data_IF_515433098882
#
_entry.id   IF_515433098882
#
_cell.length_a   1.000
_cell.length_b   1.000
_cell.length_c   1.000
_cell.angle_alpha   90.00
_cell.angle_beta   90.00
_cell.angle_gamma   90.00
#
_symmetry.space_group_name_H-M   'P 1'
#
loop_
_entity.id
_entity.type
_entity.pdbx_description
1 polymer ?
#
# COMPACT_ATOMS: atom_id res chain seq x y z
N UNK A 1 75.06 -38.50 -197.35
CA UNK A 1 73.93 -38.84 -198.45
C UNK A 1 72.94 -38.50 -197.43
N UNK A 2 72.55 -37.29 -197.28
CA UNK A 2 71.25 -35.69 -198.05
C UNK A 2 70.38 -36.21 -198.62
N UNK A 3 69.47 -35.85 -198.36
CA UNK A 3 69.07 -34.32 -198.07
C UNK A 3 67.72 -33.91 -197.81
N UNK A 4 66.83 -33.12 -197.06
CA UNK A 4 65.66 -32.43 -197.71
C UNK A 4 64.37 -33.20 -197.30
N UNK A 5 63.60 -32.36 -196.29
CA UNK A 5 62.40 -31.52 -196.45
C UNK A 5 61.72 -30.92 -195.25
N UNK A 6 61.28 -29.53 -195.50
CA UNK A 6 60.79 -29.47 -194.03
C UNK A 6 59.21 -28.93 -194.37
N UNK A 7 58.19 -28.79 -193.33
CA UNK A 7 56.80 -28.33 -193.90
C UNK A 7 56.63 -28.02 -192.17
N UNK A 8 55.70 -26.63 -192.07
CA UNK A 8 54.99 -25.79 -191.41
C UNK A 8 54.11 -27.01 -190.08
N UNK A 9 54.60 -26.34 -189.23
CA UNK A 9 53.67 -26.36 -187.57
C UNK A 9 53.15 -25.10 -187.69
N UNK A 10 51.55 -24.63 -187.34
CA UNK A 10 51.11 -23.50 -187.59
C UNK A 10 50.64 -22.82 -186.28
N UNK A 11 50.82 -21.39 -186.25
CA UNK A 11 50.48 -20.45 -185.39
C UNK A 11 49.48 -20.92 -184.33
N UNK A 12 48.44 -21.71 -184.70
CA UNK A 12 47.76 -22.21 -183.77
C UNK A 12 48.14 -23.26 -182.82
N UNK A 13 48.95 -24.16 -182.67
CA UNK A 13 49.70 -24.92 -182.06
C UNK A 13 50.14 -24.40 -180.59
N UNK A 14 51.17 -23.41 -180.76
CA UNK A 14 51.96 -22.76 -180.24
C UNK A 14 50.98 -22.18 -179.39
N UNK A 15 49.60 -21.91 -180.04
CA UNK A 15 48.15 -21.12 -179.49
C UNK A 15 47.66 -22.18 -178.47
N UNK A 16 47.36 -23.19 -178.72
CA UNK A 16 46.92 -24.38 -177.79
C UNK A 16 48.01 -25.17 -177.12
N UNK A 17 49.43 -24.98 -176.62
CA UNK A 17 50.32 -24.77 -175.91
C UNK A 17 50.12 -24.03 -174.97
N UNK A 18 50.35 -22.70 -175.54
CA UNK A 18 50.05 -21.31 -174.85
C UNK A 18 48.23 -21.18 -174.07
N UNK A 19 47.56 -21.75 -174.40
CA UNK A 19 46.07 -22.06 -174.14
C UNK A 19 46.50 -22.95 -172.81
N UNK A 20 46.68 -24.45 -173.00
CA UNK A 20 47.02 -25.21 -171.73
C UNK A 20 48.16 -25.19 -170.66
N UNK A 21 49.14 -23.93 -170.85
CA UNK A 21 49.77 -23.83 -169.94
C UNK A 21 48.50 -22.41 -169.09
N UNK A 22 48.31 -21.39 -169.70
CA UNK A 22 47.69 -20.57 -169.07
C UNK A 22 46.44 -21.13 -168.32
N UNK A 23 45.94 -22.31 -169.00
CA UNK A 23 44.93 -23.10 -168.10
C UNK A 23 45.90 -23.78 -166.62
N UNK A 24 46.87 -24.57 -167.03
CA UNK A 24 47.38 -24.76 -166.04
C UNK A 24 47.81 -24.05 -165.03
N UNK A 25 48.57 -22.64 -165.21
CA UNK A 25 48.95 -21.35 -164.56
C UNK A 25 47.81 -20.91 -163.61
N UNK A 26 46.56 -20.90 -164.42
CA UNK A 26 44.78 -20.84 -163.31
C UNK A 26 44.55 -21.71 -162.63
N UNK A 27 45.08 -22.71 -162.32
CA UNK A 27 44.64 -24.05 -162.04
C UNK A 27 46.05 -23.72 -160.65
N UNK A 28 47.29 -23.54 -161.03
CA UNK A 28 47.59 -23.63 -160.26
C UNK A 28 47.85 -22.01 -159.48
N UNK A 29 47.01 -21.09 -159.84
CA UNK A 29 46.86 -20.02 -159.50
C UNK A 29 45.46 -20.40 -158.08
N UNK A 30 44.19 -20.67 -158.58
CA UNK A 30 43.08 -21.52 -157.82
C UNK A 30 43.06 -22.25 -157.09
N UNK A 31 44.45 -22.82 -157.29
CA UNK A 31 44.84 -23.91 -155.80
C UNK A 31 46.19 -23.36 -155.07
N UNK A 32 46.81 -22.29 -155.36
CA UNK A 32 47.31 -21.12 -154.56
C UNK A 32 46.48 -20.40 -153.97
N UNK A 33 45.84 -19.80 -154.24
CA UNK A 33 44.09 -19.04 -153.64
C UNK A 33 43.42 -19.92 -152.67
N UNK A 34 43.39 -21.12 -152.64
CA UNK A 34 42.56 -22.30 -152.00
C UNK A 34 43.54 -22.49 -150.37
N UNK A 35 44.29 -22.94 -150.91
CA UNK A 35 45.56 -23.38 -149.74
C UNK A 35 45.64 -21.73 -149.53
N UNK A 36 46.17 -20.69 -149.75
CA UNK A 36 45.89 -20.03 -148.51
C UNK A 36 44.65 -19.29 -148.45
N UNK A 37 43.54 -19.56 -148.42
CA UNK A 37 42.33 -18.89 -147.54
C UNK A 37 42.03 -20.30 -146.49
N UNK A 38 42.40 -21.62 -146.81
CA UNK A 38 42.50 -22.16 -145.74
C UNK A 38 43.61 -22.08 -145.00
N UNK A 39 44.68 -21.49 -145.51
CA UNK A 39 46.08 -21.32 -144.15
C UNK A 39 45.44 -19.82 -143.21
N UNK A 40 44.80 -18.93 -144.36
CA UNK A 40 43.87 -18.04 -143.16
C UNK A 40 43.35 -18.61 -142.44
N UNK A 41 42.19 -19.08 -142.68
CA UNK A 41 40.79 -20.06 -141.98
C UNK A 41 42.16 -20.55 -140.56
N UNK A 42 43.05 -21.62 -141.08
CA UNK A 42 43.59 -22.33 -139.98
C UNK A 42 44.09 -21.02 -139.02
N UNK A 43 45.14 -20.11 -139.60
CA UNK A 43 45.61 -19.14 -138.50
C UNK A 43 44.56 -18.48 -137.72
N UNK A 44 43.36 -18.18 -138.16
CA UNK A 44 42.49 -17.71 -137.71
C UNK A 44 41.27 -18.36 -136.76
N UNK A 45 42.12 -19.40 -136.67
CA UNK A 45 41.03 -20.77 -135.73
C UNK A 45 41.97 -21.16 -134.27
N UNK A 46 43.60 -21.03 -135.13
CA UNK A 46 44.14 -21.08 -133.89
C UNK A 46 44.10 -19.64 -133.09
N UNK A 47 44.20 -18.80 -134.00
CA UNK A 47 44.44 -17.40 -133.05
C UNK A 47 42.58 -17.29 -131.81
N UNK A 48 41.61 -18.06 -132.52
CA UNK A 48 40.58 -17.91 -131.69
C UNK A 48 40.71 -18.97 -130.69
N UNK A 49 41.50 -19.83 -130.92
CA UNK A 49 41.39 -21.31 -129.88
C UNK A 49 42.35 -20.63 -128.92
N UNK A 50 43.77 -20.01 -129.26
CA UNK A 50 44.14 -19.32 -128.01
C UNK A 50 43.68 -18.26 -127.15
N UNK A 51 42.74 -17.23 -127.93
CA UNK A 51 41.98 -16.56 -127.24
C UNK A 51 40.88 -17.01 -125.96
N UNK A 52 40.65 -18.13 -126.73
CA UNK A 52 39.20 -19.03 -125.90
C UNK A 52 39.96 -19.41 -124.55
N UNK A 53 41.48 -20.20 -125.04
CA UNK A 53 41.78 -20.61 -124.40
C UNK A 53 42.54 -20.31 -122.88
N UNK A 54 42.94 -18.74 -123.06
CA UNK A 54 43.41 -17.75 -121.85
C UNK A 54 42.20 -17.36 -121.49
N UNK A 55 40.96 -16.73 -121.54
CA UNK A 55 40.16 -16.65 -121.06
C UNK A 55 39.20 -17.71 -120.35
N UNK A 56 39.70 -18.91 -120.68
CA UNK A 56 39.63 -20.22 -119.74
C UNK A 56 40.62 -20.89 -118.51
N UNK A 57 41.67 -20.60 -118.88
CA UNK A 57 42.72 -20.15 -118.27
C UNK A 57 42.41 -19.26 -116.91
N UNK A 58 41.91 -18.06 -117.54
CA UNK A 58 41.64 -16.82 -116.30
C UNK A 58 40.27 -17.28 -115.50
N UNK A 59 39.39 -17.88 -116.35
CA UNK A 59 38.39 -18.18 -115.22
C UNK A 59 38.58 -19.37 -114.29
N UNK A 60 39.35 -20.84 -114.73
CA UNK A 60 39.71 -21.34 -113.95
C UNK A 60 40.61 -21.23 -112.75
N UNK A 61 41.39 -19.88 -113.29
CA UNK A 61 42.26 -19.12 -111.85
C UNK A 61 41.47 -18.42 -111.08
N UNK A 62 40.49 -17.67 -111.49
CA UNK A 62 39.22 -16.77 -110.12
C UNK A 62 38.78 -18.03 -109.99
N UNK A 63 38.17 -19.04 -110.09
CA UNK A 63 37.42 -19.86 -109.81
C UNK A 63 37.86 -20.63 -108.93
N UNK A 64 38.94 -21.41 -109.36
CA UNK A 64 39.98 -21.89 -107.58
C UNK A 64 39.93 -20.90 -106.77
N UNK A 65 40.50 -19.47 -107.12
CA UNK A 65 40.90 -18.26 -106.08
C UNK A 65 39.48 -18.38 -104.61
N UNK A 66 38.40 -18.01 -105.66
CA UNK A 66 37.20 -18.05 -104.96
C UNK A 66 36.72 -19.10 -104.44
N UNK A 67 36.93 -20.30 -104.93
CA UNK A 67 36.96 -21.48 -104.17
C UNK A 67 37.56 -21.56 -102.41
N UNK A 68 39.10 -20.84 -103.03
CA UNK A 68 40.18 -21.13 -101.58
C UNK A 68 39.41 -20.25 -100.81
N UNK A 69 39.30 -18.74 -101.18
CA UNK A 69 38.26 -17.90 -99.94
C UNK A 69 37.30 -18.10 -99.80
N UNK A 70 36.31 -18.86 -100.43
CA UNK A 70 35.15 -19.39 -99.18
C UNK A 70 35.47 -20.41 -98.31
N UNK A 71 36.32 -21.51 -99.28
CA UNK A 71 36.57 -22.40 -97.66
C UNK A 71 37.03 -21.67 -96.69
N UNK A 72 38.02 -21.18 -97.24
CA UNK A 72 38.85 -20.24 -95.85
C UNK A 72 37.64 -19.00 -94.59
N UNK A 73 36.56 -18.83 -95.69
CA UNK A 73 35.82 -18.37 -94.97
C UNK A 73 34.59 -19.28 -94.21
N UNK A 74 34.18 -19.99 -94.67
CA UNK A 74 33.65 -21.21 -94.17
C UNK A 74 34.36 -22.01 -92.74
N UNK A 75 35.66 -22.03 -92.49
CA UNK A 75 36.53 -22.44 -91.94
C UNK A 75 36.43 -21.19 -90.65
N UNK A 76 36.78 -20.07 -91.03
CA UNK A 76 36.51 -18.53 -89.76
C UNK A 76 34.88 -18.77 -89.41
N UNK A 77 33.95 -19.07 -89.98
CA UNK A 77 32.47 -19.19 -89.70
C UNK A 77 32.13 -19.86 -88.65
N UNK A 78 33.03 -21.34 -88.90
CA UNK A 78 32.79 -22.68 -87.72
C UNK A 78 33.17 -22.25 -86.93
N UNK A 79 34.56 -21.48 -86.73
CA UNK A 79 35.31 -21.14 -85.47
C UNK A 79 34.65 -20.01 -84.61
N UNK A 80 33.80 -19.35 -85.26
CA UNK A 80 32.95 -18.17 -84.64
C UNK A 80 31.64 -18.81 -83.72
N UNK A 81 31.18 -19.63 -84.80
CA UNK A 81 29.79 -20.14 -84.39
C UNK A 81 30.21 -21.26 -83.14
N UNK A 82 31.86 -22.20 -83.37
CA UNK A 82 32.43 -22.92 -82.21
C UNK A 82 32.48 -21.81 -80.71
N UNK A 83 32.44 -20.83 -80.98
CA UNK A 83 33.01 -19.95 -80.07
C UNK A 83 32.30 -19.26 -79.03
N UNK A 84 30.87 -19.33 -79.98
CA UNK A 84 29.17 -18.48 -79.62
C UNK A 84 28.97 -19.35 -78.57
N UNK A 85 29.06 -20.73 -79.28
CA UNK A 85 27.86 -21.73 -78.44
C UNK A 85 28.42 -22.09 -77.01
N UNK A 86 30.33 -21.93 -76.75
CA UNK A 86 31.17 -22.10 -75.80
C UNK A 86 30.43 -21.08 -74.85
N UNK A 87 30.35 -19.62 -75.20
CA UNK A 87 29.82 -18.30 -74.90
C UNK A 87 28.73 -18.54 -74.55
N UNK A 88 28.07 -19.23 -75.08
CA UNK A 88 26.07 -19.20 -74.55
C UNK A 88 26.56 -20.26 -73.35
N UNK A 89 27.00 -21.51 -73.70
CA UNK A 89 26.95 -22.21 -72.58
C UNK A 89 27.67 -21.69 -71.35
N UNK A 90 28.85 -20.62 -71.19
CA UNK A 90 29.45 -19.78 -70.13
C UNK A 90 28.27 -19.21 -69.59
N UNK A 91 27.80 -18.07 -70.52
CA UNK A 91 26.57 -16.98 -70.31
C UNK A 91 25.43 -17.69 -69.19
N UNK A 92 25.00 -19.28 -69.84
CA UNK A 92 23.96 -19.94 -69.22
C UNK A 92 24.23 -20.18 -67.59
N UNK A 93 25.30 -20.42 -67.25
CA UNK A 93 26.14 -21.29 -66.24
C UNK A 93 25.80 -19.60 -65.15
N UNK A 94 26.58 -18.98 -65.77
CA UNK A 94 26.81 -17.38 -65.00
C UNK A 94 25.36 -16.75 -64.89
N UNK A 95 24.25 -16.73 -65.68
CA UNK A 95 22.67 -16.85 -65.13
C UNK A 95 22.53 -17.57 -64.08
N UNK A 96 22.57 -18.83 -64.28
CA UNK A 96 22.16 -19.95 -63.28
C UNK A 96 22.68 -19.25 -61.82
N UNK A 97 23.79 -19.29 -61.67
CA UNK A 97 24.93 -18.73 -60.44
C UNK A 97 24.39 -17.71 -59.93
N UNK A 98 24.01 -16.67 -60.84
CA UNK A 98 23.33 -15.37 -60.46
C UNK A 98 21.78 -15.54 -59.86
N UNK A 99 20.97 -16.20 -60.26
CA UNK A 99 19.86 -16.76 -59.82
C UNK A 99 19.90 -17.76 -58.64
N UNK A 100 20.64 -18.57 -58.32
CA UNK A 100 21.18 -18.97 -57.27
C UNK A 100 21.77 -18.33 -55.83
N UNK A 101 22.08 -17.26 -56.15
CA UNK A 101 23.11 -16.47 -55.36
C UNK A 101 21.62 -15.42 -55.04
N UNK A 102 20.96 -14.92 -55.69
CA UNK A 102 20.16 -14.22 -55.09
C UNK A 102 18.91 -14.59 -54.34
N UNK A 103 18.66 -16.01 -55.03
CA UNK A 103 17.67 -16.44 -54.05
C UNK A 103 18.02 -16.99 -52.73
N UNK A 104 19.83 -17.31 -52.60
CA UNK A 104 20.50 -17.42 -50.98
C UNK A 104 20.39 -15.98 -50.45
N UNK A 105 20.93 -15.06 -50.95
CA UNK A 105 20.57 -13.47 -50.76
C UNK A 105 19.08 -13.18 -50.27
N UNK A 106 18.40 -13.61 -51.01
CA UNK A 106 16.61 -13.34 -50.58
C UNK A 106 16.08 -14.29 -48.83
N UNK A 107 17.16 -15.37 -49.01
CA UNK A 107 16.59 -16.56 -47.98
C UNK A 107 17.13 -15.70 -46.78
N UNK A 108 18.34 -15.55 -46.76
CA UNK A 108 18.95 -15.14 -45.18
C UNK A 108 18.85 -13.86 -44.98
N UNK A 109 18.15 -12.85 -45.81
CA UNK A 109 17.63 -11.37 -45.80
C UNK A 109 16.23 -11.86 -45.11
N UNK A 110 15.51 -12.97 -45.19
CA UNK A 110 14.38 -13.40 -44.43
C UNK A 110 14.65 -13.60 -43.05
N UNK A 111 15.85 -14.36 -43.50
CA UNK A 111 16.31 -15.31 -41.59
C UNK A 111 16.91 -14.04 -40.84
N UNK A 112 17.42 -12.69 -41.41
CA UNK A 112 18.26 -12.18 -40.63
C UNK A 112 16.87 -11.13 -39.90
N UNK A 113 15.74 -10.48 -40.83
CA UNK A 113 14.77 -9.85 -40.26
C UNK A 113 14.50 -10.67 -39.37
N UNK A 114 13.89 -11.81 -39.18
CA UNK A 114 13.48 -13.05 -38.34
C UNK A 114 14.19 -13.16 -37.16
N UNK A 115 15.00 -13.03 -37.18
CA UNK A 115 16.14 -13.03 -35.81
C UNK A 115 16.65 -11.39 -35.10
N UNK A 116 16.03 -10.60 -35.83
CA UNK A 116 16.38 -9.32 -35.43
C UNK A 116 14.64 -9.20 -34.99
N UNK A 117 13.81 -9.80 -34.97
CA UNK A 117 12.47 -9.48 -34.43
C UNK A 117 12.40 -10.58 -33.38
N UNK A 118 13.34 -11.90 -33.11
CA UNK A 118 13.20 -12.50 -32.22
C UNK A 118 14.19 -12.11 -30.72
N UNK A 119 15.00 -11.50 -31.57
CA UNK A 119 15.56 -10.58 -30.77
C UNK A 119 15.41 -9.47 -29.92
N UNK A 120 14.23 -8.81 -30.10
CA UNK A 120 13.89 -7.83 -30.04
C UNK A 120 12.69 -8.27 -28.69
N UNK A 121 11.89 -9.66 -29.64
CA UNK A 121 10.94 -9.90 -28.75
C UNK A 121 11.82 -10.40 -27.57
N UNK A 122 12.70 -11.04 -27.56
CA UNK A 122 13.83 -11.51 -26.08
C UNK A 122 14.03 -10.60 -25.41
N UNK A 123 14.40 -9.70 -25.70
CA UNK A 123 15.12 -8.43 -24.80
C UNK A 123 13.46 -7.94 -24.22
N UNK A 124 12.46 -7.43 -25.12
CA UNK A 124 10.97 -7.88 -24.41
C UNK A 124 10.93 -8.52 -23.13
N UNK A 125 10.60 -9.47 -23.58
CA UNK A 125 10.55 -10.47 -22.64
C UNK A 125 11.63 -10.83 -20.88
N UNK A 126 12.36 -10.20 -21.77
CA UNK A 126 13.07 -10.48 -20.07
C UNK A 126 13.39 -9.33 -19.50
N UNK A 127 12.90 -8.26 -19.96
CA UNK A 127 12.74 -6.97 -19.55
C UNK A 127 11.18 -7.11 -18.74
N UNK A 128 10.12 -7.48 -18.96
CA UNK A 128 9.49 -7.44 -18.96
C UNK A 128 9.18 -9.01 -17.67
N UNK A 129 10.08 -9.80 -17.43
CA UNK A 129 10.50 -10.59 -16.29
C UNK A 129 10.88 -10.48 -15.02
N UNK A 130 12.06 -8.95 -15.39
CA UNK A 130 12.90 -8.21 -14.40
C UNK A 130 11.38 -7.64 -13.50
N UNK A 131 10.96 -7.19 -14.51
CA UNK A 131 9.75 -6.27 -13.53
C UNK A 131 8.58 -7.38 -13.43
N UNK A 132 8.10 -8.48 -13.18
CA UNK A 132 7.32 -9.52 -13.11
C UNK A 132 8.07 -9.98 -11.59
N UNK A 133 9.02 -9.67 -11.59
CA UNK A 133 10.34 -10.46 -10.50
C UNK A 133 10.20 -9.59 -9.70
N UNK A 134 10.47 -7.90 -9.79
CA UNK A 134 10.16 -6.94 -8.67
C UNK A 134 8.91 -6.49 -8.00
N UNK A 135 7.81 -6.78 -9.29
CA UNK A 135 6.45 -6.46 -8.84
C UNK A 135 5.98 -7.96 -7.53
N UNK A 136 6.62 -8.98 -8.22
CA UNK A 136 6.59 -10.25 -6.88
C UNK A 136 7.15 -10.02 -5.98
N UNK A 137 8.35 -9.52 -5.52
CA UNK A 137 9.11 -9.19 -4.51
C UNK A 137 8.20 -8.03 -3.53
N UNK A 138 7.67 -6.98 -4.22
CA UNK A 138 6.99 -6.25 -3.32
C UNK A 138 5.58 -6.41 -3.50
N UNK A 139 4.59 -7.29 -3.53
CA UNK A 139 3.78 -7.98 -3.39
C UNK A 139 4.03 -8.48 -1.98
N UNK A 140 5.25 -9.94 -1.87
CA UNK A 140 5.49 -10.94 -0.77
C UNK A 140 5.88 -9.76 0.75
N UNK A 141 6.66 -8.27 0.28
CA UNK A 141 6.96 -7.35 1.06
C UNK A 141 5.64 -6.78 2.08
N UNK A 142 4.65 -6.35 1.15
CA UNK A 142 3.36 -5.66 1.56
C UNK A 142 3.16 -6.91 2.47
N UNK A 143 2.62 -8.01 1.66
CA UNK A 143 2.02 -9.22 2.38
C UNK A 143 2.36 -9.36 4.12
N UNK A 144 3.95 -9.64 4.11
CA UNK A 144 4.54 -9.33 5.45
C UNK A 144 4.23 -7.91 6.09
N UNK A 145 4.40 -7.05 5.38
CA UNK A 145 3.39 -6.09 6.29
C UNK A 145 2.13 -5.94 6.82
N UNK A 146 1.53 -6.81 6.21
CA UNK A 146 -0.10 -6.72 6.26
C UNK A 146 -0.18 -7.59 7.43
N UNK A 147 0.52 -8.57 7.58
CA UNK A 147 0.19 -9.50 8.49
C UNK A 147 0.85 -9.37 10.03
N UNK A 148 1.83 -8.14 10.14
CA UNK A 148 2.37 -7.91 11.25
C UNK A 148 1.68 -6.60 11.75
N UNK A 149 0.75 -5.93 11.09
CA UNK A 149 -0.21 -4.82 11.24
C UNK A 149 -1.58 -5.53 11.72
N UNK A 150 -1.65 -6.56 11.10
CA UNK A 150 -3.38 -7.68 11.39
C UNK A 150 -2.52 -8.03 12.86
N UNK A 151 -1.39 -8.88 13.41
CA UNK A 151 -0.87 -9.01 14.39
C UNK A 151 -1.15 -7.94 15.34
N UNK A 152 -0.32 -6.65 15.29
CA UNK A 152 -0.36 -5.44 15.96
C UNK A 152 -1.75 -4.94 16.68
N UNK A 153 -3.02 -5.15 15.78
CA UNK A 153 -4.52 -4.78 15.93
C UNK A 153 -4.93 -5.75 16.83
N UNK A 154 -4.74 -6.95 16.36
CA UNK A 154 -5.25 -8.03 17.68
C UNK A 154 -5.01 -8.20 18.99
N UNK A 155 -3.61 -7.77 19.22
CA UNK A 155 -3.27 -7.47 20.29
C UNK A 155 -3.50 -6.06 20.99
N UNK A 156 -3.86 -5.31 20.18
CA UNK A 156 -4.03 -3.74 21.00
C UNK A 156 -5.60 -4.10 21.14
N UNK A 157 -6.50 -4.88 20.41
CA UNK A 157 -7.98 -5.00 20.87
C UNK A 157 -7.97 -6.14 21.85
N UNK A 158 -7.32 -6.93 22.63
CA UNK A 158 -6.80 -7.81 23.28
C UNK A 158 -6.21 -7.18 24.77
N UNK A 159 -5.30 -5.65 24.53
CA UNK A 159 -5.03 -4.98 25.76
C UNK A 159 -6.35 -4.39 25.86
N UNK A 160 -7.11 -3.74 24.90
CA UNK A 160 -8.25 -2.93 25.41
C UNK A 160 -9.47 -3.60 25.62
N UNK A 161 -9.77 -5.26 25.66
CA UNK A 161 -11.05 -5.54 26.12
C UNK A 161 -10.24 -5.88 27.76
N UNK A 162 -9.05 -5.80 27.74
CA UNK A 162 -8.34 -6.08 29.51
C UNK A 162 -8.89 -5.19 30.42
N UNK A 163 -8.52 -3.77 29.31
CA UNK A 163 -8.97 -2.42 30.15
C UNK A 163 -10.20 -2.12 30.39
N UNK A 164 -11.45 -1.99 29.47
CA UNK A 164 -12.15 -2.36 29.63
C UNK A 164 -13.16 -3.16 31.31
N UNK A 165 -12.75 -4.45 31.19
CA UNK A 165 -12.72 -5.40 32.27
C UNK A 165 -12.12 -4.51 33.67
N UNK A 166 -10.66 -3.97 33.53
CA UNK A 166 -10.50 -3.18 34.85
C UNK A 166 -10.89 -1.87 35.16
N UNK A 167 -11.19 -1.17 33.84
CA UNK A 167 -12.16 -0.06 34.12
C UNK A 167 -13.76 -0.10 34.73
N UNK A 168 -13.85 -1.31 34.38
CA UNK A 168 -15.62 -1.85 34.83
C UNK A 168 -15.77 -2.16 36.39
N UNK A 169 -14.61 -3.12 36.65
CA UNK A 169 -14.12 -3.27 38.25
C UNK A 169 -14.05 -2.31 38.99
N UNK A 170 -13.08 -0.95 38.76
CA UNK A 170 -13.22 -0.32 39.40
C UNK A 170 -14.05 0.76 39.59
N UNK A 171 -15.25 0.81 38.37
CA UNK A 171 -16.53 1.29 38.56
C UNK A 171 -17.37 1.03 39.75
N UNK A 172 -17.18 -0.32 39.51
CA UNK A 172 -18.16 -1.05 41.06
C UNK A 172 -17.47 -0.71 42.15
N UNK A 173 -16.13 -0.66 42.11
CA UNK A 173 -15.77 -0.26 43.14
C UNK A 173 -15.71 0.94 43.97
N UNK A 174 -15.72 1.96 42.76
CA UNK A 174 -16.22 3.48 43.28
C UNK A 174 -17.52 3.37 44.07
N UNK A 175 -18.39 2.86 42.91
CA UNK A 175 -19.92 3.17 43.18
C UNK A 175 -20.13 2.31 44.88
N UNK A 176 -19.49 1.79 44.79
CA UNK A 176 -19.49 1.15 46.80
C UNK A 176 -19.05 1.72 47.48
N UNK A 177 -17.98 2.59 47.09
CA UNK A 177 -17.14 3.75 48.31
C UNK A 177 -18.14 4.87 48.64
N UNK A 178 -18.78 5.26 46.92
CA UNK A 178 -19.41 6.18 47.16
C UNK A 178 -20.84 6.06 48.50
N UNK A 179 -21.51 4.84 48.17
CA UNK A 179 -22.82 4.71 49.06
C UNK A 179 -22.30 4.57 50.63
N UNK A 180 -20.94 3.91 51.03
CA UNK A 180 -20.54 3.64 52.42
C UNK A 180 -20.32 5.13 52.57
N UNK A 181 -19.62 5.83 51.83
CA UNK A 181 -19.20 7.72 52.49
C UNK A 181 -21.26 7.84 52.36
N UNK A 182 -21.50 8.10 51.33
CA UNK A 182 -23.23 8.62 51.75
C UNK A 182 -23.25 8.14 53.45
N UNK A 183 -23.55 6.60 53.07
CA UNK A 183 -23.99 6.35 54.80
C UNK A 183 -23.09 6.79 55.75
N UNK A 184 -22.27 7.20 55.70
CA UNK A 184 -21.04 7.74 57.19
C UNK A 184 -20.92 8.97 56.75
N UNK A 185 -22.22 9.93 55.75
CA UNK A 185 -22.18 11.32 55.71
C UNK A 185 -23.64 11.47 57.06
N UNK A 186 -24.49 10.13 56.60
CA UNK A 186 -26.05 10.39 57.61
C UNK A 186 -25.30 10.08 58.66
N UNK A 187 -24.99 9.62 59.10
CA UNK A 187 -24.56 8.60 60.36
C UNK A 187 -23.51 10.11 61.09
N UNK A 188 -22.87 10.70 60.33
CA UNK A 188 -21.98 11.30 61.03
C UNK A 188 -23.47 12.95 61.34
N UNK A 189 -24.27 12.92 60.18
CA UNK A 189 -25.52 13.99 60.12
C UNK A 189 -25.72 13.77 61.66
N UNK A 190 -26.23 12.12 62.04
CA UNK A 190 -27.31 12.34 63.00
C UNK A 190 -26.39 11.96 64.57
N UNK A 191 -25.18 11.99 64.90
CA UNK A 191 -24.06 11.90 65.70
C UNK A 191 -23.95 14.06 65.65
N UNK A 192 -23.86 14.86 65.34
CA UNK A 192 -23.68 16.10 64.82
C UNK A 192 -25.42 16.39 65.87
N UNK A 193 -26.08 16.20 65.02
CA UNK A 193 -27.83 16.81 66.21
C UNK A 193 -27.76 16.16 67.30
N UNK A 194 -27.21 14.75 67.76
CA UNK A 194 -27.06 14.82 69.18
C UNK A 194 -26.43 15.22 69.70
N UNK A 195 -24.88 15.56 69.33
CA UNK A 195 -23.86 16.59 69.72
C UNK A 195 -24.77 18.19 70.37
N UNK A 196 -25.41 18.76 69.24
CA UNK A 196 -26.14 19.71 69.65
C UNK A 196 -27.16 19.93 70.54
N UNK A 197 -27.78 18.59 70.35
CA UNK A 197 -29.17 18.72 71.55
C UNK A 197 -28.05 18.26 73.14
N UNK A 198 -27.20 17.47 73.35
CA UNK A 198 -26.63 17.23 74.49
C UNK A 198 -26.27 18.63 74.97
N UNK A 199 -25.53 19.43 74.22
CA UNK A 199 -24.63 20.76 74.11
C UNK A 199 -25.96 21.91 74.62
N UNK A 200 -27.24 22.06 73.43
CA UNK A 200 -28.08 22.46 74.04
C UNK A 200 -29.10 22.38 75.60
N UNK A 201 -29.09 20.98 75.98
CA UNK A 201 -29.56 20.74 77.11
C UNK A 201 -28.81 20.94 78.68
N UNK A 202 -27.53 20.82 77.96
CA UNK A 202 -26.49 21.22 78.82
C UNK A 202 -26.49 22.49 79.31
N UNK A 203 -26.91 23.30 78.41
CA UNK A 203 -26.99 24.98 78.24
C UNK A 203 -28.18 25.58 79.07
N UNK A 204 -29.23 24.56 78.87
CA UNK A 204 -30.06 24.71 79.93
C UNK A 204 -30.12 24.75 81.20
N UNK A 205 -29.49 23.39 81.48
CA UNK A 205 -28.71 23.09 82.92
C UNK A 205 -28.26 23.90 83.51
N UNK A 206 -26.95 24.54 82.72
CA UNK A 206 -26.28 25.44 83.30
C UNK A 206 -27.20 26.67 84.00
N UNK A 207 -28.02 27.28 82.50
CA UNK A 207 -28.77 28.37 82.75
C UNK A 207 -29.65 28.17 84.13
N UNK A 208 -30.38 27.13 84.43
CA UNK A 208 -31.26 26.44 85.48
C UNK A 208 -30.52 26.94 86.96
N UNK A 209 -28.84 26.10 86.83
CA UNK A 209 -28.03 26.58 88.20
C UNK A 209 -28.08 27.75 88.46
N UNK A 210 -27.14 28.69 87.52
CA UNK A 210 -27.25 30.26 88.11
C UNK A 210 -28.18 30.68 88.27
N UNK A 211 -29.28 30.75 87.77
CA UNK A 211 -30.63 30.66 88.18
C UNK A 211 -30.47 30.74 90.02
N UNK A 212 -30.35 29.21 89.87
CA UNK A 212 -30.88 29.01 91.14
C UNK A 212 -30.38 29.61 92.61
N UNK A 213 -29.36 29.58 91.90
CA UNK A 213 -27.55 29.87 93.02
C UNK A 213 -28.13 31.05 92.94
N UNK A 214 -28.30 32.24 91.91
CA UNK A 214 -28.84 33.82 92.27
C UNK A 214 -29.93 34.02 93.13
N UNK A 215 -31.02 33.06 93.22
CA UNK A 215 -32.07 33.03 93.76
C UNK A 215 -31.54 32.64 95.37
N UNK A 216 -30.68 31.58 95.30
CA UNK A 216 -30.24 31.64 97.26
C UNK A 216 -29.52 32.74 97.05
N UNK A 217 -28.72 33.06 96.88
CA UNK A 217 -27.59 33.78 97.27
C UNK A 217 -28.90 35.47 97.25
N UNK A 218 -29.96 35.40 96.91
CA UNK A 218 -30.80 37.28 97.05
C UNK A 218 -31.08 36.32 98.26
N UNK A 219 -32.24 35.25 98.56
CA UNK A 219 -32.42 34.67 100.27
C UNK A 219 -31.89 34.80 101.14
N UNK A 220 -30.26 34.30 100.94
CA UNK A 220 -29.44 34.90 102.07
C UNK A 220 -29.11 36.20 102.20
N UNK A 221 -29.35 37.40 101.13
CA UNK A 221 -29.21 38.82 101.73
C UNK A 221 -30.44 39.29 102.08
N UNK A 222 -31.68 38.99 101.65
CA UNK A 222 -32.44 39.23 102.08
C UNK A 222 -32.62 38.62 103.83
N UNK A 223 -32.21 37.57 103.73
CA UNK A 223 -32.24 36.86 105.32
C UNK A 223 -31.47 37.66 106.21
N UNK A 224 -30.69 38.23 105.57
CA UNK A 224 -29.05 38.63 106.34
C UNK A 224 -30.11 39.97 106.51
N UNK A 225 -30.46 40.84 105.65
CA UNK A 225 -31.15 42.21 106.13
C UNK A 225 -32.48 42.24 106.61
N UNK A 226 -33.19 40.84 106.99
CA UNK A 226 -33.96 40.78 107.52
C UNK A 226 -33.67 40.70 109.24
N UNK A 227 -32.41 40.05 109.29
CA UNK A 227 -31.70 40.08 110.47
C UNK A 227 -31.05 41.03 110.85
N UNK A 228 -30.58 41.87 110.44
CA UNK A 228 -30.05 43.26 110.40
C UNK A 228 -30.67 44.32 110.83
N UNK A 229 -32.23 44.21 110.10
CA UNK A 229 -33.31 44.85 110.84
C UNK A 229 -34.24 44.78 111.92
N UNK A 230 -33.87 43.14 112.12
CA UNK A 230 -34.08 42.31 113.63
C UNK A 230 -33.32 42.97 114.64
N UNK A 231 -31.87 43.06 114.45
CA UNK A 231 -30.82 43.50 115.46
C UNK A 231 -31.02 45.23 115.67
N UNK A 232 -31.32 46.03 114.57
CA UNK A 232 -31.32 47.10 114.72
C UNK A 232 -32.94 47.77 115.51
N UNK A 233 -34.02 47.13 115.36
CA UNK A 233 -35.59 47.09 115.81
C UNK A 233 -35.02 46.76 117.36
N UNK A 234 -34.00 46.08 117.85
CA UNK A 234 -33.70 44.90 119.24
C UNK A 234 -32.95 46.12 119.59
N UNK A 235 -31.91 46.78 119.05
CA UNK A 235 -31.36 47.73 119.98
C UNK A 235 -31.58 49.15 120.35
N UNK A 236 -32.69 49.28 118.93
CA UNK A 236 -33.78 50.89 118.92
C UNK A 236 -34.55 50.06 120.68
N UNK A 237 -35.19 49.46 120.89
CA UNK A 237 -35.91 48.93 121.96
C UNK A 237 -35.50 49.03 123.20
N UNK A 238 -33.85 48.28 123.07
CA UNK A 238 -33.12 48.32 124.68
C UNK A 238 -32.61 50.07 124.84
N UNK A 239 -32.66 50.37 123.58
CA UNK A 239 -32.55 52.34 123.94
C UNK A 239 -33.35 53.05 124.38
N UNK A 240 -34.96 52.26 124.67
CA UNK A 240 -36.33 52.25 125.22
C UNK A 240 -37.04 53.50 123.97
N UNK A 241 -36.65 53.47 122.90
CA UNK A 241 -37.00 54.14 121.62
C UNK A 241 -38.24 53.84 121.07
N UNK A 242 -38.76 52.48 121.03
CA UNK A 242 -39.80 51.34 120.75
C UNK A 242 -39.84 49.91 121.63
N UNK A 243 -40.81 49.80 121.46
CA UNK A 243 -41.19 48.56 122.13
C UNK A 243 -40.74 47.75 121.60
N UNK A 244 -40.35 46.26 122.62
CA UNK A 244 -39.33 45.00 122.28
C UNK A 244 -40.43 43.65 121.51
N UNK A 245 -39.40 43.47 120.20
CA UNK A 245 -39.80 42.66 119.29
C UNK A 245 -40.36 41.62 120.05
N UNK A 246 -42.08 40.70 119.43
CA UNK A 246 -42.33 39.61 120.15
C UNK A 246 -41.50 38.39 119.81
N UNK A 247 -41.43 37.60 120.91
CA UNK A 247 -40.69 36.13 120.55
C UNK A 247 -41.83 35.15 120.26
N UNK A 248 -41.08 34.82 119.08
CA UNK A 248 -41.56 33.59 119.00
C UNK A 248 -41.00 32.36 119.87
N UNK A 249 -41.99 31.85 120.27
CA UNK A 249 -42.23 30.32 121.11
C UNK A 249 -42.48 28.98 120.48
N UNK A 250 -41.30 27.91 119.97
CA UNK A 250 -41.74 27.03 119.72
C UNK A 250 -42.62 25.73 120.54
N UNK A 251 -43.64 25.64 121.57
CA UNK A 251 -43.69 24.85 122.74
C UNK A 251 -44.79 24.53 121.95
N UNK A 252 -45.51 23.38 121.99
CA UNK A 252 -46.98 22.35 121.95
C UNK A 252 -47.53 22.91 123.22
N UNK A 253 -47.90 24.15 123.44
CA UNK A 253 -49.06 24.99 124.32
C UNK A 253 -50.42 25.28 123.30
N UNK A 254 -51.55 25.83 123.64
CA UNK A 254 -52.92 26.12 123.62
C UNK A 254 -52.48 27.54 123.55
N UNK A 255 -51.63 28.15 123.74
CA UNK A 255 -51.10 29.79 123.33
C UNK A 255 -49.93 30.06 122.42
N UNK A 256 -49.93 28.84 121.52
CA UNK A 256 -48.26 28.99 120.63
C UNK A 256 -48.47 29.91 119.45
N UNK A 257 -48.45 30.82 119.20
CA UNK A 257 -48.04 32.35 118.37
C UNK A 257 -47.73 31.13 116.87
N UNK A 258 -47.61 30.12 116.80
CA UNK A 258 -47.54 29.30 115.87
C UNK A 258 -48.59 28.10 115.24
N UNK A 259 -49.64 28.45 114.78
CA UNK A 259 -50.79 27.59 114.71
C UNK A 259 -51.20 27.81 112.94
N UNK A 260 -50.84 26.40 112.40
CA UNK A 260 -51.26 25.92 110.84
C UNK A 260 -51.64 24.41 111.32
N UNK A 261 -52.34 23.52 111.53
CA UNK A 261 -53.62 24.05 110.77
C UNK A 261 -54.79 23.02 112.31
N UNK A 262 -56.32 23.27 112.02
CA UNK A 262 -56.87 22.54 112.38
C UNK A 262 -57.38 20.84 111.63
N UNK A 263 -57.64 19.79 112.66
CA UNK A 263 -57.76 18.45 111.75
C UNK A 263 -59.23 18.87 110.77
N UNK A 264 -59.09 18.37 109.83
CA UNK A 264 -59.98 18.04 108.81
C UNK A 264 -59.71 18.86 107.39
N UNK A 265 -58.73 19.67 107.02
CA UNK A 265 -58.66 19.85 105.43
C UNK A 265 -57.59 19.74 104.32
N UNK A 266 -57.74 19.39 103.14
CA UNK A 266 -57.42 19.00 102.47
C UNK A 266 -55.84 19.93 102.01
N UNK A 267 -54.63 19.22 102.46
CA UNK A 267 -53.31 19.89 102.66
C UNK A 267 -52.68 20.01 101.22
N UNK A 268 -52.07 21.46 100.87
CA UNK A 268 -51.79 21.62 99.37
C UNK A 268 -50.26 21.49 100.00
N UNK A 269 -49.34 21.46 99.00
CA UNK A 269 -47.82 21.29 99.12
C UNK A 269 -47.09 23.10 99.85
N UNK A 270 -48.04 24.03 99.59
CA UNK A 270 -47.34 25.18 99.78
C UNK A 270 -47.80 26.12 101.55
N UNK A 271 -48.51 25.14 101.96
CA UNK A 271 -49.29 24.91 103.25
C UNK A 271 -48.18 24.60 104.47
N UNK A 272 -46.88 23.33 103.89
CA UNK A 272 -46.16 22.87 104.83
C UNK A 272 -44.81 23.87 105.45
N UNK A 273 -44.48 23.56 106.58
CA UNK A 273 -43.42 24.48 107.12
C UNK A 273 -41.85 23.51 106.20
N UNK A 274 -40.96 24.46 106.75
CA UNK A 274 -39.82 24.25 105.66
C UNK A 274 -39.29 23.06 105.92
N UNK A 275 -39.35 22.57 107.51
CA UNK A 275 -39.21 21.14 107.64
C UNK A 275 -40.26 19.79 107.35
N UNK A 276 -41.34 20.64 107.01
CA UNK A 276 -41.92 19.17 106.74
C UNK A 276 -41.70 19.22 105.34
N UNK A 277 -41.56 20.38 104.26
CA UNK A 277 -41.37 19.86 103.14
C UNK A 277 -40.01 19.12 102.90
N UNK A 278 -38.73 19.21 103.65
CA UNK A 278 -37.83 18.50 103.44
C UNK A 278 -38.39 17.07 104.36
N UNK A 279 -38.81 16.77 105.09
CA UNK A 279 -39.24 15.62 105.01
C UNK A 279 -40.04 14.54 104.16
N UNK A 280 -41.21 15.40 103.27
CA UNK A 280 -41.75 14.89 102.31
C UNK A 280 -40.85 14.98 101.06
N UNK A 281 -39.97 15.84 100.47
CA UNK A 281 -39.06 15.48 99.56
C UNK A 281 -38.01 14.16 99.74
N UNK A 282 -37.32 14.38 101.50
CA UNK A 282 -36.42 12.85 101.31
C UNK A 282 -37.36 11.70 101.28
N UNK A 283 -38.77 11.42 101.61
CA UNK A 283 -39.41 10.67 101.52
C UNK A 283 -39.79 10.13 99.92
N UNK A 284 -40.12 11.37 99.19
CA UNK A 284 -40.15 11.35 97.77
C UNK A 284 -38.77 11.15 96.70
N UNK A 285 -37.76 11.41 97.41
CA UNK A 285 -36.10 10.90 96.91
C UNK A 285 -36.20 9.54 97.07
N UNK A 286 -36.33 8.69 98.40
CA UNK A 286 -36.66 7.64 98.74
C UNK A 286 -37.41 6.72 98.32
N UNK A 287 -38.66 7.23 97.45
CA UNK A 287 -39.45 6.59 97.02
C UNK A 287 -39.21 6.34 95.27
N UNK A 288 -38.72 7.09 94.50
CA UNK A 288 -38.26 7.27 92.97
C UNK A 288 -37.28 6.79 93.08
N UNK A 289 -36.15 6.35 93.87
CA UNK A 289 -35.04 5.90 93.96
C UNK A 289 -35.20 4.44 93.96
N UNK A 290 -36.25 3.99 94.57
CA UNK A 290 -36.87 2.42 94.34
C UNK A 290 -37.58 2.16 93.18
N UNK A 291 -37.78 2.73 92.57
CA UNK A 291 -38.64 2.64 91.85
C UNK A 291 -37.48 2.57 90.37
N UNK A 292 -36.31 3.62 90.59
CA UNK A 292 -35.01 3.41 89.00
C UNK A 292 -34.89 2.12 89.15
N UNK A 293 -34.68 0.74 90.78
CA UNK A 293 -33.94 0.03 90.32
C UNK A 293 -34.66 -1.12 89.91
N UNK A 294 -35.87 -1.19 90.00
CA UNK A 294 -36.44 -2.06 89.10
C UNK A 294 -36.81 -2.01 87.80
N UNK A 295 -36.55 -0.77 87.42
CA UNK A 295 -36.86 -0.88 85.32
C UNK A 295 -35.22 -1.13 84.65
N UNK A 296 -34.44 -1.32 85.70
CA UNK A 296 -33.58 -1.26 84.91
C UNK A 296 -32.59 -2.75 84.66
N UNK A 297 -33.53 -3.59 84.17
CA UNK A 297 -32.28 -5.41 84.17
C UNK A 297 -31.70 -4.81 82.92
N UNK A 298 -30.69 -5.60 82.56
CA UNK A 298 -29.67 -5.23 81.45
C UNK A 298 -29.72 -5.98 80.17
N UNK A 299 -29.88 -5.26 79.56
CA UNK A 299 -30.51 -6.43 78.07
C UNK A 299 -29.12 -5.96 77.20
N UNK A 300 -28.26 -7.30 77.10
CA UNK A 300 -26.89 -7.33 76.38
C UNK A 300 -27.15 -6.88 74.66
N UNK A 301 -26.24 -5.98 74.78
CA UNK A 301 -26.35 -6.02 73.19
C UNK A 301 -25.23 -6.46 72.37
N UNK A 302 -25.06 -7.39 71.82
CA UNK A 302 -24.17 -8.26 71.17
C UNK A 302 -23.66 -7.29 70.22
N UNK A 303 -22.59 -6.97 70.43
CA UNK A 303 -21.92 -5.88 69.17
C UNK A 303 -20.93 -6.86 68.50
N UNK A 304 -21.27 -7.71 67.51
CA UNK A 304 -20.03 -8.75 67.14
C UNK A 304 -19.91 -7.76 65.83
N UNK A 305 -18.51 -7.29 65.79
CA UNK A 305 -17.77 -6.75 64.72
C UNK A 305 -17.14 -7.42 63.73
N UNK A 306 -17.12 -7.17 62.49
CA UNK A 306 -16.82 -7.95 61.16
C UNK A 306 -15.57 -7.71 61.18
N UNK A 307 -15.12 -9.49 61.10
CA UNK A 307 -13.30 -9.51 60.82
C UNK A 307 -13.09 -9.22 59.07
N UNK A 308 -12.06 -8.09 59.01
CA UNK A 308 -10.94 -7.36 57.99
C UNK A 308 -10.05 -8.38 57.25
N UNK A 309 -11.13 -9.14 56.35
CA UNK A 309 -10.32 -9.97 55.56
C UNK A 309 -9.52 -8.66 54.61
N UNK A 310 -8.14 -8.83 55.13
CA UNK A 310 -7.10 -8.47 53.99
C UNK A 310 -6.86 -9.54 52.36
N UNK A 311 -6.66 -8.94 51.68
CA UNK A 311 -6.46 -10.02 50.60
C UNK A 311 -4.64 -10.12 50.51
N UNK A 312 -4.04 -11.24 50.82
CA UNK A 312 -2.43 -10.86 50.92
C UNK A 312 -2.11 -10.56 49.45
N UNK A 313 -1.26 -9.95 49.10
CA UNK A 313 -0.44 -9.18 47.32
C UNK A 313 0.38 -10.62 47.49
N UNK A 314 0.82 -10.88 46.43
CA UNK A 314 1.65 -12.13 46.22
C UNK A 314 2.62 -11.35 45.04
N UNK A 315 3.71 -10.51 45.70
CA UNK A 315 4.73 -10.07 44.89
C UNK A 315 5.84 -9.69 45.23
N UNK A 316 6.47 -10.44 46.07
CA UNK A 316 8.48 -10.76 46.70
C UNK A 316 8.63 -10.81 45.46
N UNK A 317 9.58 -9.48 44.20
CA UNK A 317 11.22 -9.99 43.85
C UNK A 317 12.32 -9.87 44.53
N UNK A 318 13.19 -10.90 44.52
CA UNK A 318 13.91 -10.78 44.95
C UNK A 318 15.11 -9.37 45.72
N UNK A 319 15.46 -9.74 46.26
CA UNK A 319 17.00 -8.57 46.76
C UNK A 319 17.99 -9.17 46.36
N UNK A 320 19.01 -8.00 45.33
CA UNK A 320 19.67 -8.01 44.76
C UNK A 320 20.79 -7.32 45.53
N UNK A 321 21.92 -7.69 46.33
CA UNK A 321 23.03 -7.77 47.38
C UNK A 321 23.98 -7.30 46.45
N UNK A 322 24.23 -6.19 46.93
CA UNK A 322 25.81 -5.26 46.40
C UNK A 322 26.67 -5.81 47.57
N UNK A 323 27.60 -6.83 47.51
CA UNK A 323 28.52 -6.20 47.58
C UNK A 323 29.85 -7.01 47.05
#
# INVERSE_FOLDING_TARGET
KGKKEGKQESKADKESDVEKAKANAALWELRLQVTGQSLTEYQEACHKLARANEQLTGQLYRAEKDAIDITQLEGAMYSAFKERDRLNEALKYHVKESQDLHKLTNSLAKENTSLALNKKNEAQMEAQNQRLSELRAKVVSLEKALVLKAGELELQEKKEKMNLVTIQASQVELEKLQNVLAMREKELGHIKQLASTIVEKRRELEEFFHEALAHVKQEIEASKEALQGYRWRFREATAGKIKFPPIRTFHKSLHSTNSTHPPGSKVQISDLTWEQKEQVLRLLFAKMNRQREEELSPVTISTQAPESILPSNPNSLPDIHIT
#
